data_IF_676767289213
#
_entry.id   IF_676767289213
#
_cell.length_a   1.000
_cell.length_b   1.000
_cell.length_c   1.000
_cell.angle_alpha   90.00
_cell.angle_beta   90.00
_cell.angle_gamma   90.00
#
_symmetry.space_group_name_H-M   'P 1'
#
loop_
_entity.id
_entity.type
_entity.pdbx_description
1 polymer ?
#
# COMPACT_ATOMS: atom_id res chain seq x y z
N UNK A 1 -15.38 15.16 11.20
CA UNK A 1 -16.00 15.89 9.81
C UNK A 1 -15.35 17.62 9.28
N UNK A 2 -15.03 18.14 8.25
CA UNK A 2 -14.82 18.92 7.40
C UNK A 2 -15.52 19.36 7.00
N UNK A 3 -15.35 20.98 6.95
CA UNK A 3 -16.25 21.44 6.69
C UNK A 3 -15.22 22.86 5.62
N UNK A 4 -15.98 22.76 4.32
CA UNK A 4 -16.58 23.76 2.83
C UNK A 4 -16.82 24.74 3.48
N UNK A 5 -16.76 25.92 2.83
CA UNK A 5 -17.69 27.08 2.82
C UNK A 5 -18.10 27.01 1.39
N UNK A 6 -17.09 26.60 0.38
CA UNK A 6 -17.88 26.94 -0.91
C UNK A 6 -17.37 26.05 -2.01
N UNK A 7 -17.56 25.47 -2.88
CA UNK A 7 -17.00 24.70 -4.01
C UNK A 7 -15.07 24.51 -4.23
N UNK A 8 -14.63 25.51 -4.36
CA UNK A 8 -13.41 25.89 -4.63
C UNK A 8 -12.37 25.16 -3.55
N UNK A 9 -12.84 26.12 -2.20
CA UNK A 9 -12.35 25.48 -0.58
C UNK A 9 -12.96 23.90 -0.56
N UNK A 10 -13.55 23.03 -1.13
CA UNK A 10 -13.83 21.81 -0.91
C UNK A 10 -12.85 21.15 -1.66
N UNK A 11 -12.81 21.35 -2.86
CA UNK A 11 -11.64 21.02 -4.01
C UNK A 11 -10.27 21.03 -3.33
N UNK A 12 -10.24 22.06 -2.52
CA UNK A 12 -9.00 22.33 -2.07
C UNK A 12 -8.34 21.61 -0.88
N UNK A 13 -9.14 21.85 -0.19
CA UNK A 13 -9.17 20.60 0.98
C UNK A 13 -9.28 18.84 0.77
N UNK A 14 -10.18 18.52 -0.40
CA UNK A 14 -9.88 17.12 -0.94
C UNK A 14 -8.85 16.88 -1.49
N UNK A 15 -8.20 18.13 -2.16
CA UNK A 15 -6.27 17.31 -2.12
C UNK A 15 -5.34 16.80 -1.26
N UNK A 16 -5.56 17.69 0.05
CA UNK A 16 -4.82 17.66 1.14
C UNK A 16 -5.63 16.47 2.53
N UNK A 17 -6.76 15.98 2.77
CA UNK A 17 -7.32 15.82 3.71
C UNK A 17 -8.37 14.51 3.13
N UNK A 18 -7.82 13.46 3.27
CA UNK A 18 -8.93 11.49 2.61
C UNK A 18 -10.22 11.75 2.96
N UNK A 19 -11.20 11.73 2.51
CA UNK A 19 -12.76 11.32 3.04
C UNK A 19 -13.49 10.39 2.14
N UNK A 20 -14.11 9.82 3.01
CA UNK A 20 -15.25 8.71 2.44
C UNK A 20 -16.23 9.28 2.38
N UNK A 21 -16.87 10.36 2.52
CA UNK A 21 -18.37 10.59 1.80
C UNK A 21 -18.29 12.17 1.81
N UNK A 22 -18.99 13.20 1.20
CA UNK A 22 -19.27 14.49 0.91
C UNK A 22 -20.74 14.66 1.10
N UNK A 23 -20.87 15.68 1.96
CA UNK A 23 -22.10 15.54 1.50
C UNK A 23 -22.18 17.63 0.97
N UNK A 24 -22.72 17.86 -0.43
CA UNK A 24 -22.38 18.79 -1.44
C UNK A 24 -23.87 19.70 -1.52
N UNK A 25 -24.13 20.55 -1.21
CA UNK A 25 -24.72 21.59 -2.05
C UNK A 25 -24.83 21.59 -3.08
N UNK A 26 -26.03 21.69 -3.49
CA UNK A 26 -25.77 22.32 -5.44
C UNK A 26 -25.35 23.59 -5.58
N UNK A 27 -26.46 24.43 -5.03
CA UNK A 27 -25.83 25.83 -4.54
C UNK A 27 -24.98 26.19 -3.83
N UNK A 28 -23.52 26.53 -4.42
CA UNK A 28 -22.54 27.30 -3.65
C UNK A 28 -22.09 28.31 -4.34
N UNK A 29 -21.07 28.84 -3.80
CA UNK A 29 -20.77 29.99 -4.42
C UNK A 29 -19.19 29.77 -5.14
N UNK A 30 -18.93 30.23 -6.16
CA UNK A 30 -17.40 30.02 -7.03
C UNK A 30 -17.88 28.68 -7.77
N UNK A 31 -18.34 27.51 -7.49
CA UNK A 31 -18.15 26.25 -8.04
C UNK A 31 -19.75 25.80 -7.31
N UNK A 32 -20.52 25.56 -8.63
CA UNK A 32 -21.33 24.56 -7.98
C UNK A 32 -21.45 23.22 -7.23
N UNK A 33 -22.25 22.57 -6.51
CA UNK A 33 -22.18 21.05 -6.02
C UNK A 33 -22.25 20.25 -7.60
N UNK A 34 -22.34 20.48 -8.78
CA UNK A 34 -22.57 19.70 -9.97
C UNK A 34 -20.71 19.70 -10.44
N UNK A 35 -20.49 20.97 -10.47
CA UNK A 35 -19.21 20.71 -10.98
C UNK A 35 -17.71 20.28 -9.79
N UNK A 36 -18.45 20.42 -8.77
CA UNK A 36 -17.89 19.86 -7.81
C UNK A 36 -17.90 18.16 -7.72
N UNK A 37 -18.83 17.64 -7.62
CA UNK A 37 -19.01 16.19 -7.88
C UNK A 37 -18.22 15.69 -9.24
N UNK A 38 -18.09 16.14 -10.80
CA UNK A 38 -17.65 16.26 -11.61
C UNK A 38 -15.92 15.88 -11.31
N UNK A 39 -15.51 16.79 -10.84
CA UNK A 39 -14.06 17.28 -10.06
C UNK A 39 -13.90 16.26 -9.06
N UNK A 40 -14.78 16.03 -8.61
CA UNK A 40 -14.19 15.38 -7.51
C UNK A 40 -13.96 13.73 -8.22
N UNK A 41 -15.01 13.14 -9.28
CA UNK A 41 -15.20 12.02 -9.57
C UNK A 41 -14.17 12.01 -10.56
N UNK A 42 -13.72 12.93 -11.34
CA UNK A 42 -12.31 12.59 -12.35
C UNK A 42 -10.45 12.99 -11.34
N UNK A 43 -10.84 13.08 -10.29
CA UNK A 43 -9.79 12.73 -9.32
C UNK A 43 -9.81 11.25 -9.20
N UNK A 44 -8.70 10.29 -9.35
CA UNK A 44 -8.35 9.33 -8.83
C UNK A 44 -8.12 9.18 -7.33
N UNK A 45 -8.13 9.97 -6.77
CA UNK A 45 -8.07 9.59 -5.05
C UNK A 45 -8.83 10.01 -4.61
N UNK A 46 -10.42 10.63 -5.36
CA UNK A 46 -11.74 11.01 -4.85
C UNK A 46 -12.63 10.12 -5.37
N UNK A 47 -12.10 10.06 -6.62
CA UNK A 47 -13.22 9.21 -7.48
C UNK A 47 -14.09 8.24 -6.54
N UNK A 48 -13.53 7.28 -5.54
CA UNK A 48 -14.53 6.47 -4.78
C UNK A 48 -14.95 6.75 -4.12
N UNK A 49 -14.83 7.98 -3.54
CA UNK A 49 -15.76 8.54 -2.45
C UNK A 49 -17.24 8.55 -2.84
N UNK A 50 -18.00 8.76 -1.77
CA UNK A 50 -19.28 8.82 -1.79
C UNK A 50 -19.93 9.77 -1.84
N UNK A 51 -20.33 10.55 -3.16
CA UNK A 51 -20.68 11.97 -2.93
C UNK A 51 -22.62 12.09 -3.21
N UNK A 52 -22.74 12.92 -1.76
CA UNK A 52 -24.40 13.22 -1.80
C UNK A 52 -24.73 14.60 -1.67
N UNK A 53 -25.82 14.80 -2.88
CA UNK A 53 -25.96 16.26 -3.16
C UNK A 53 -27.17 16.49 -2.81
N UNK A 54 -27.33 17.78 -2.20
CA UNK A 54 -28.50 18.15 -1.21
C UNK A 54 -28.88 19.57 -2.25
N UNK A 55 -30.05 18.90 -2.57
CA UNK A 55 -30.97 20.20 -3.61
C UNK A 55 -32.29 20.49 -2.66
N UNK A 56 -32.74 22.20 -3.19
CA UNK A 56 -34.01 22.24 -3.21
C UNK A 56 -34.92 21.90 -4.57
N UNK A 57 -34.95 21.55 -5.30
CA UNK A 57 -35.48 20.88 -6.78
C UNK A 57 -35.73 20.09 -6.47
N UNK A 58 -37.26 19.75 -6.56
CA UNK A 58 -38.04 18.50 -6.49
C UNK A 58 -38.56 18.00 -7.66
N UNK A 59 -37.81 18.66 -8.80
CA UNK A 59 -38.33 17.70 -10.40
C UNK A 59 -37.13 16.88 -10.92
N UNK A 60 -38.12 15.75 -11.13
CA UNK A 60 -37.20 14.54 -11.46
C UNK A 60 -35.53 15.27 -12.74
N UNK A 61 -35.59 15.92 -13.41
CA UNK A 61 -35.03 16.71 -13.58
C UNK A 61 -33.58 16.53 -13.61
N UNK A 62 -33.48 17.37 -12.62
CA UNK A 62 -32.33 17.81 -11.35
C UNK A 62 -31.59 16.33 -10.36
N UNK A 63 -32.57 15.46 -10.54
CA UNK A 63 -31.81 14.14 -9.80
C UNK A 63 -31.36 13.38 -10.90
N UNK A 64 -31.24 13.50 -12.51
CA UNK A 64 -30.83 13.19 -13.30
C UNK A 64 -29.60 13.90 -13.45
N UNK A 65 -29.37 15.01 -13.18
CA UNK A 65 -28.28 16.27 -13.59
C UNK A 65 -27.50 15.84 -12.53
N UNK A 66 -28.07 15.38 -11.37
CA UNK A 66 -27.12 14.71 -9.98
C UNK A 66 -26.33 13.94 -10.20
N UNK A 67 -26.98 12.60 -10.87
CA UNK A 67 -26.40 11.52 -10.77
C UNK A 67 -25.27 11.78 -12.40
N UNK A 68 -25.82 12.39 -13.12
CA UNK A 68 -25.14 12.53 -14.61
C UNK A 68 -23.74 13.11 -14.39
N UNK A 69 -23.95 14.50 -13.33
CA UNK A 69 -22.33 14.57 -12.50
C UNK A 69 -21.92 13.74 -11.61
N UNK A 70 -21.83 12.83 -11.26
CA UNK A 70 -21.19 11.72 -10.69
C UNK A 70 -21.44 11.72 -9.10
N UNK A 71 -22.61 12.65 -8.62
CA UNK A 71 -23.18 12.18 -7.44
C UNK A 71 -23.66 10.80 -7.20
N UNK A 72 -23.23 10.33 -6.15
CA UNK A 72 -23.92 8.41 -5.84
C UNK A 72 -25.11 8.86 -5.30
N UNK A 73 -25.74 9.82 -4.74
CA UNK A 73 -26.95 9.73 -4.06
C UNK A 73 -27.73 11.77 -3.83
N UNK A 74 -28.73 12.03 -3.41
CA UNK A 74 -29.07 13.05 -3.73
C UNK A 74 -30.44 13.72 -2.34
N UNK A 75 -30.23 14.40 -1.24
CA UNK A 75 -31.13 14.36 -0.73
C UNK A 75 -31.84 16.04 -0.70
N UNK A 76 -33.52 15.98 -0.66
CA UNK A 76 -33.76 17.47 -0.42
C UNK A 76 -33.92 18.17 0.45
N UNK A 77 -33.89 19.62 0.16
CA UNK A 77 -34.16 20.41 1.32
C UNK A 77 -35.65 20.40 1.55
N UNK A 78 -36.35 21.02 2.87
CA UNK A 78 -35.29 20.92 4.28
C UNK A 78 -34.84 19.14 4.44
N UNK A 79 -33.42 19.02 4.55
CA UNK A 79 -32.78 17.84 5.18
C UNK A 79 -33.87 16.87 6.39
N UNK A 80 -34.76 15.59 5.70
CA UNK A 80 -34.95 15.19 6.89
C UNK A 80 -33.54 13.96 7.48
N UNK A 81 -32.85 14.03 9.42
CA UNK A 81 -32.03 13.36 9.66
C UNK A 81 -32.23 11.84 9.64
N UNK A 82 -33.54 11.31 9.47
CA UNK A 82 -33.75 9.87 9.12
C UNK A 82 -33.23 9.27 7.91
N UNK A 83 -33.79 10.45 6.87
CA UNK A 83 -32.84 10.11 5.34
C UNK A 83 -31.71 10.30 5.53
N UNK A 84 -31.26 11.06 6.10
CA UNK A 84 -29.40 12.16 5.62
C UNK A 84 -28.97 10.34 6.33
N UNK A 85 -29.06 10.18 7.78
CA UNK A 85 -28.68 8.97 8.27
C UNK A 85 -28.79 7.43 7.96
N UNK A 86 -29.96 7.45 6.79
CA UNK A 86 -29.49 5.86 6.04
C UNK A 86 -28.58 5.85 4.61
N UNK A 87 -28.58 7.26 3.73
CA UNK A 87 -27.90 7.64 3.23
C UNK A 87 -26.32 7.44 3.61
N UNK A 88 -26.25 7.97 4.65
CA UNK A 88 -24.55 7.81 5.52
C UNK A 88 -24.16 6.64 5.63
N UNK A 89 -25.10 6.11 6.03
CA UNK A 89 -25.39 4.27 6.58
C UNK A 89 -24.89 3.67 5.09
N UNK A 90 -25.67 4.08 3.96
CA UNK A 90 -25.50 2.99 2.56
C UNK A 90 -23.69 3.42 2.06
N UNK A 91 -23.81 4.82 2.26
CA UNK A 91 -22.35 5.48 1.64
C UNK A 91 -20.74 4.83 2.12
N UNK A 92 -20.97 4.84 3.62
CA UNK A 92 -20.48 3.77 4.40
C UNK A 92 -20.09 2.29 4.25
N UNK A 93 -21.04 1.81 3.59
CA UNK A 93 -21.27 0.44 3.17
C UNK A 93 -20.44 -0.19 1.98
N UNK A 94 -20.79 1.28 1.02
CA UNK A 94 -19.93 1.09 -0.17
C UNK A 94 -18.69 1.53 -0.41
N UNK A 95 -18.18 2.25 0.53
CA UNK A 95 -16.86 3.17 0.63
C UNK A 95 -15.90 2.01 1.60
N UNK A 96 -16.48 1.34 2.66
CA UNK A 96 -16.05 0.37 2.65
C UNK A 96 -15.86 -0.73 2.12
N UNK A 97 -16.70 -1.58 1.50
CA UNK A 97 -16.54 -2.73 0.67
C UNK A 97 -15.51 -2.18 -0.83
N UNK A 98 -15.82 -1.08 -0.80
CA UNK A 98 -14.44 -0.94 -1.58
C UNK A 98 -12.61 -0.79 -1.41
N UNK A 99 -13.11 -0.03 -0.04
CA UNK A 99 -11.59 -0.19 0.54
C UNK A 99 -11.42 -1.39 1.04
N UNK A 100 -12.06 -2.29 0.97
CA UNK A 100 -11.75 -3.95 1.08
C UNK A 100 -11.51 -4.52 0.01
N UNK A 101 -11.89 -4.40 -1.25
CA UNK A 101 -11.44 -4.86 -2.46
C UNK A 101 -10.08 -4.53 -3.03
N UNK A 102 -9.71 -3.35 -2.48
CA UNK A 102 -8.69 -2.06 -2.95
C UNK A 102 -7.42 -3.32 -2.09
N UNK A 103 -7.67 -2.99 -0.41
CA UNK A 103 -6.92 -4.06 0.03
C UNK A 103 -6.57 -5.34 -0.12
N UNK A 104 -7.97 -6.28 -0.52
CA UNK A 104 -7.27 -7.59 -0.97
C UNK A 104 -6.58 -7.48 -2.60
N UNK A 105 -6.43 -6.55 -3.23
CA UNK A 105 -6.08 -6.64 -4.66
C UNK A 105 -4.26 -5.70 -4.26
N UNK A 106 -4.14 -5.56 -3.03
CA UNK A 106 -2.88 -4.70 -2.79
C UNK A 106 -2.16 -5.56 -1.72
N UNK A 107 -2.74 -6.17 -0.71
CA UNK A 107 -1.95 -7.12 -0.23
C UNK A 107 -2.12 -8.21 -0.48
N UNK A 108 -0.64 -9.46 0.45
CA UNK A 108 -0.64 -10.83 0.51
C UNK A 108 -1.41 -11.55 1.45
N UNK A 109 -2.34 -12.13 0.76
CA UNK A 109 -3.54 -13.24 1.74
C UNK A 109 -3.00 -13.63 3.00
N UNK A 110 -1.99 -14.07 2.99
CA UNK A 110 -1.11 -14.97 3.69
C UNK A 110 -0.31 -14.14 4.93
N UNK A 111 0.46 -12.82 4.00
CA UNK A 111 1.37 -12.60 5.21
C UNK A 111 0.90 -10.76 5.64
N UNK A 112 -0.13 -10.37 5.09
CA UNK A 112 -0.57 -8.90 5.21
C UNK A 112 0.45 -7.96 4.45
N UNK A 113 1.43 -8.21 4.21
CA UNK A 113 1.90 -7.17 2.97
C UNK A 113 1.56 -7.12 1.91
N UNK A 114 2.26 -6.06 1.35
CA UNK A 114 2.26 -5.29 0.10
C UNK A 114 2.47 -6.87 -0.95
N UNK A 115 1.97 -6.73 -2.10
CA UNK A 115 1.46 -8.04 -2.98
C UNK A 115 2.26 -7.52 -3.75
N UNK A 116 2.77 -8.23 -4.96
CA UNK A 116 4.38 -8.29 -6.07
C UNK A 116 3.32 -7.28 -6.88
N UNK A 117 2.13 -6.46 -6.91
CA UNK A 117 1.46 -5.95 -7.98
C UNK A 117 1.62 -4.36 -6.89
N UNK A 118 1.50 -4.01 -5.89
CA UNK A 118 1.21 -3.14 -5.01
C UNK A 118 2.72 -2.87 -4.99
N UNK A 119 3.65 -3.53 -4.53
CA UNK A 119 5.07 -3.19 -4.43
C UNK A 119 5.21 -2.64 -5.28
N UNK A 120 5.23 -2.85 -6.45
CA UNK A 120 6.15 -2.39 -7.63
C UNK A 120 4.91 -1.28 -8.19
N UNK A 121 3.86 -1.01 -7.66
CA UNK A 121 3.48 0.47 -7.72
C UNK A 121 4.09 1.48 -6.94
N UNK A 122 4.34 1.09 -5.28
CA UNK A 122 4.53 2.29 -4.59
C UNK A 122 6.44 2.03 -5.06
N UNK A 123 7.11 1.42 -5.50
CA UNK A 123 8.35 1.25 -5.52
C UNK A 123 8.60 2.56 -6.87
N UNK A 124 7.48 2.59 -7.48
CA UNK A 124 7.61 3.81 -8.60
C UNK A 124 7.78 5.08 -8.54
N UNK A 125 6.21 5.11 -6.95
CA UNK A 125 6.46 6.44 -6.23
C UNK A 125 7.49 6.67 -5.43
N UNK A 126 8.13 5.91 -4.58
CA UNK A 126 9.05 6.38 -3.82
C UNK A 126 10.31 6.72 -4.61
N UNK A 127 11.07 5.95 -5.91
CA UNK A 127 11.55 6.88 -7.13
C UNK A 127 11.13 8.17 -7.66
N UNK A 128 10.09 8.76 -7.71
CA UNK A 128 9.96 9.38 -8.27
C UNK A 128 10.18 10.35 -7.08
N UNK A 129 9.74 9.86 -6.34
CA UNK A 129 10.12 11.31 -4.59
C UNK A 129 11.28 11.44 -4.79
N UNK A 130 11.99 10.04 -4.25
CA UNK A 130 13.62 10.22 -4.60
C UNK A 130 14.29 10.87 -5.65
N UNK A 131 13.95 10.85 -6.64
CA UNK A 131 14.32 11.89 -8.27
C UNK A 131 14.32 13.11 -7.61
N UNK A 132 12.94 13.66 -7.13
CA UNK A 132 12.90 14.73 -6.65
C UNK A 132 14.10 15.71 -4.95
N UNK A 133 13.65 14.93 -4.59
CA UNK A 133 14.43 14.94 -3.33
C UNK A 133 16.13 14.94 -3.41
N UNK A 134 16.75 14.08 -4.37
CA UNK A 134 17.77 13.73 -4.81
C UNK A 134 18.35 13.00 -3.39
N UNK A 135 17.56 12.47 -3.25
CA UNK A 135 18.13 10.94 -2.16
C UNK A 135 18.07 9.73 -2.12
N UNK A 136 19.44 9.02 -1.69
CA UNK A 136 19.81 7.53 -2.12
C UNK A 136 18.38 6.70 -2.10
N UNK A 137 18.58 5.82 -2.93
CA UNK A 137 17.02 4.42 -2.82
C UNK A 137 17.53 3.39 -3.16
N UNK A 138 17.65 2.17 -1.98
CA UNK A 138 18.02 1.42 -2.30
C UNK A 138 16.77 -0.23 -2.07
N UNK A 139 17.30 -1.34 -2.93
CA UNK A 139 15.82 -2.78 -2.30
C UNK A 139 16.71 -4.07 -1.53
N UNK A 140 16.40 -4.89 -0.64
CA UNK A 140 16.63 -5.55 -0.24
C UNK A 140 15.85 -7.08 -1.14
N UNK A 141 16.33 -8.08 -1.87
CA UNK A 141 15.30 -9.14 -2.11
C UNK A 141 16.16 -9.93 -0.61
N UNK A 142 15.18 -10.76 -0.25
CA UNK A 142 15.44 -11.27 1.17
C UNK A 142 14.60 -12.86 0.42
N UNK A 143 15.13 -14.25 0.68
CA UNK A 143 14.65 -15.20 0.77
C UNK A 143 14.67 -16.13 2.02
N UNK A 144 13.83 -17.12 1.91
CA UNK A 144 13.89 -17.85 3.46
C UNK A 144 15.08 -19.20 3.03
N UNK A 145 15.70 -19.29 3.61
CA UNK A 145 16.64 -20.46 3.86
C UNK A 145 16.05 -22.06 3.86
N UNK A 146 16.20 -22.48 2.60
CA UNK A 146 15.76 -24.09 2.80
C UNK A 146 13.99 -24.09 3.21
N UNK A 147 13.30 -23.05 2.63
CA UNK A 147 11.97 -22.78 2.58
C UNK A 147 11.11 -24.09 2.31
N UNK A 148 11.42 -25.01 1.16
CA UNK A 148 10.90 -25.99 0.67
C UNK A 148 10.97 -27.11 1.82
N UNK A 149 12.17 -27.65 2.79
CA UNK A 149 12.45 -28.50 3.34
C UNK A 149 11.50 -28.50 4.57
N UNK A 150 11.55 -26.78 4.89
CA UNK A 150 10.20 -26.56 5.90
C UNK A 150 9.14 -27.41 5.95
N UNK A 151 8.47 -26.76 4.72
CA UNK A 151 7.14 -27.59 3.93
C UNK A 151 7.43 -29.03 3.92
N UNK A 152 8.36 -29.84 3.27
CA UNK A 152 8.60 -31.48 3.25
C UNK A 152 8.92 -32.07 4.47
N UNK A 153 9.25 -31.40 5.66
CA UNK A 153 9.56 -31.90 6.97
C UNK A 153 8.57 -31.61 8.46
N UNK A 154 7.39 -30.54 8.11
CA UNK A 154 7.00 -30.22 9.43
C UNK A 154 5.35 -29.68 8.31
N UNK A 155 4.73 -29.83 6.85
CA UNK A 155 4.12 -29.53 6.16
C UNK A 155 3.80 -28.13 6.48
N UNK A 156 2.55 -27.89 5.10
CA UNK A 156 2.51 -26.52 4.61
C UNK A 156 2.27 -25.68 5.85
N UNK A 157 1.34 -26.06 6.95
CA UNK A 157 1.08 -24.88 7.74
C UNK A 157 2.43 -24.05 8.60
N UNK A 158 3.18 -25.38 8.50
CA UNK A 158 4.36 -24.73 9.80
C UNK A 158 4.90 -23.95 8.58
N UNK A 159 5.23 -23.69 7.06
CA UNK A 159 5.53 -23.34 5.73
C UNK A 159 5.00 -21.68 5.95
N UNK A 160 3.52 -21.93 5.91
CA UNK A 160 2.70 -20.51 6.05
C UNK A 160 2.46 -19.49 7.64
N UNK A 161 3.38 -20.83 8.40
CA UNK A 161 3.77 -19.79 10.12
C UNK A 161 5.16 -19.15 9.55
N UNK A 162 5.88 -19.91 9.20
CA UNK A 162 7.12 -19.00 8.82
C UNK A 162 6.94 -17.88 7.67
N UNK A 163 6.36 -18.08 6.85
CA UNK A 163 6.29 -16.91 5.65
C UNK A 163 5.55 -15.86 7.02
N UNK A 164 4.59 -15.68 8.25
CA UNK A 164 4.16 -15.02 9.12
C UNK A 164 5.10 -14.53 9.82
N UNK A 165 6.03 -15.12 10.48
CA UNK A 165 7.04 -14.95 11.34
C UNK A 165 8.08 -14.14 10.35
N UNK A 166 8.65 -14.25 9.56
CA UNK A 166 9.83 -13.94 8.75
C UNK A 166 9.08 -12.37 8.27
N UNK A 167 8.22 -11.98 8.08
CA UNK A 167 7.54 -10.33 7.31
C UNK A 167 7.49 -9.98 8.89
N UNK A 168 6.47 -10.42 10.08
CA UNK A 168 6.30 -9.52 11.43
C UNK A 168 8.03 -9.57 11.72
N UNK A 169 9.07 -10.23 11.61
CA UNK A 169 10.64 -10.31 12.23
C UNK A 169 11.00 -9.06 11.64
N UNK A 170 10.98 -8.86 10.02
CA UNK A 170 11.48 -8.28 8.93
C UNK A 170 10.18 -6.76 9.56
N UNK A 171 9.43 -6.49 9.74
CA UNK A 171 8.45 -5.26 9.81
C UNK A 171 8.89 -4.88 11.06
N UNK A 172 8.82 -5.61 12.52
CA UNK A 172 9.72 -5.08 13.59
C UNK A 172 10.91 -4.19 13.66
N UNK A 173 12.13 -4.62 13.04
CA UNK A 173 12.60 -3.69 12.59
C UNK A 173 13.43 -2.95 11.41
N UNK A 174 12.06 -3.29 10.71
CA UNK A 174 11.79 -1.43 9.71
C UNK A 174 11.55 -0.14 10.19
N UNK A 175 11.92 0.65 9.80
CA UNK A 175 11.63 2.03 10.14
C UNK A 175 9.98 2.47 9.24
N UNK A 176 9.49 3.46 9.84
CA UNK A 176 8.12 4.19 9.19
C UNK A 176 8.72 4.36 7.82
N UNK A 177 7.92 4.12 6.82
CA UNK A 177 8.46 4.33 5.38
C UNK A 177 9.37 3.74 4.84
N UNK A 178 9.76 2.25 5.31
CA UNK A 178 10.63 1.43 4.67
C UNK A 178 8.90 0.09 4.61
N UNK A 179 9.45 -0.12 3.07
CA UNK A 179 8.31 -0.98 2.88
C UNK A 179 8.70 -2.34 2.56
N UNK A 180 7.59 -3.03 2.57
CA UNK A 180 7.68 -4.69 2.74
C UNK A 180 6.37 -5.33 1.57
N UNK A 181 7.54 -5.93 0.76
CA UNK A 181 6.47 -6.70 -0.30
C UNK A 181 6.41 -8.21 -0.54
N UNK A 182 5.65 -9.33 -0.85
CA UNK A 182 6.11 -10.90 -1.23
C UNK A 182 6.01 -10.49 -2.67
N UNK A 183 7.16 -11.08 -3.21
CA UNK A 183 7.52 -10.59 -4.60
C UNK A 183 7.39 -12.26 -5.16
N UNK A 184 7.15 -13.08 -4.39
CA UNK A 184 7.10 -14.38 -5.10
C UNK A 184 6.99 -15.50 -3.35
N UNK A 185 6.95 -16.61 -3.80
CA UNK A 185 7.00 -17.86 -2.88
C UNK A 185 7.56 -17.63 -1.77
N UNK A 186 8.75 -17.73 -1.07
CA UNK A 186 9.22 -17.82 -0.09
C UNK A 186 9.98 -16.00 -0.56
N UNK A 187 9.94 -15.71 -1.19
CA UNK A 187 11.03 -14.15 -1.77
C UNK A 187 10.02 -12.69 -1.29
N UNK A 188 10.92 -11.80 -0.86
CA UNK A 188 10.49 -10.72 -0.23
C UNK A 188 11.53 -9.61 -0.71
N UNK A 189 10.55 -8.42 -1.10
CA UNK A 189 11.60 -7.25 -0.96
C UNK A 189 11.30 -6.19 -0.18
N UNK A 190 12.29 -5.68 0.34
CA UNK A 190 12.54 -4.15 1.03
C UNK A 190 12.45 -2.98 0.23
N UNK A 191 11.95 -1.88 0.04
CA UNK A 191 12.45 -0.97 -0.34
C UNK A 191 12.61 0.09 0.95
N UNK A 192 14.21 0.64 1.03
CA UNK A 192 14.61 1.52 1.80
C UNK A 192 14.73 3.02 1.52
N UNK A 193 13.51 4.20 1.36
CA UNK A 193 13.85 5.09 0.92
C UNK A 193 15.30 6.02 1.42
N UNK A 194 15.74 6.74 1.05
CA UNK A 194 16.76 7.85 2.00
C UNK A 194 17.74 6.90 2.32
N UNK A 195 18.25 6.01 1.48
CA UNK A 195 19.60 4.59 2.36
C UNK A 195 20.53 4.69 1.17
N UNK A 196 21.35 4.90 1.21
CA UNK A 196 22.52 4.36 0.53
C UNK A 196 22.67 2.83 0.61
N UNK A 197 23.37 2.04 -0.65
CA UNK A 197 23.81 0.85 -0.37
C UNK A 197 24.55 0.51 1.12
N UNK A 198 25.67 1.21 1.58
CA UNK A 198 26.58 0.83 2.62
C UNK A 198 25.45 0.96 3.55
N UNK A 199 24.14 1.81 4.20
CA UNK A 199 23.64 1.68 5.37
C UNK A 199 22.36 0.85 4.78
N UNK A 200 21.88 0.39 3.73
CA UNK A 200 20.94 -0.67 3.11
C UNK A 200 22.03 -1.98 3.50
N UNK A 201 22.67 -2.50 3.33
CA UNK A 201 23.97 -3.30 3.86
C UNK A 201 23.51 -3.58 5.16
N UNK A 202 23.75 -2.45 5.80
CA UNK A 202 23.60 -2.68 7.52
C UNK A 202 22.42 -3.04 8.17
N UNK A 203 21.44 -2.73 7.29
CA UNK A 203 19.93 -2.86 7.67
C UNK A 203 19.72 -4.26 7.33
N UNK A 204 19.98 -4.83 5.83
CA UNK A 204 19.65 -6.27 5.86
C UNK A 204 20.72 -7.47 6.70
N UNK A 205 21.61 -6.62 7.56
CA UNK A 205 22.26 -7.28 8.02
C UNK A 205 21.83 -7.84 9.44
N UNK A 206 21.05 -6.32 9.80
CA UNK A 206 20.30 -6.18 11.18
C UNK A 206 18.85 -7.44 11.00
N UNK A 207 18.27 -7.31 9.67
CA UNK A 207 17.33 -7.89 9.75
C UNK A 207 17.56 -9.73 9.71
N UNK A 208 18.64 -9.90 9.06
CA UNK A 208 18.87 -11.75 8.46
C UNK A 208 19.43 -11.34 10.45
N UNK A 209 19.93 -11.29 11.57
CA UNK A 209 20.44 -11.82 12.20
C UNK A 209 18.87 -11.61 13.00
N UNK A 210 17.97 -10.89 13.62
CA UNK A 210 16.94 -11.08 14.42
C UNK A 210 15.94 -12.22 13.47
N UNK A 211 16.44 -12.45 11.86
CA UNK A 211 15.50 -13.80 11.65
C UNK A 211 16.08 -14.98 12.19
N UNK A 212 17.37 -14.60 12.01
CA UNK A 212 18.10 -16.20 12.63
C UNK A 212 17.98 -16.53 14.32
N UNK A 213 18.02 -15.08 14.97
CA UNK A 213 17.62 -15.57 16.64
C UNK A 213 16.02 -15.82 16.72
N UNK A 214 15.30 -15.75 15.56
CA UNK A 214 13.75 -16.30 16.06
C UNK A 214 13.41 -18.14 16.06
N UNK A 215 13.09 -18.03 17.67
CA UNK A 215 12.16 -19.99 17.38
C UNK A 215 11.12 -19.92 16.53
N UNK A 216 10.78 -20.63 16.13
CA UNK A 216 9.72 -20.73 15.46
C UNK A 216 8.78 -22.66 16.24
N UNK A 217 7.79 -22.53 16.05
CA UNK A 217 6.92 -24.28 16.45
C UNK A 217 6.16 -24.19 17.68
N UNK A 218 5.66 -25.38 18.56
CA UNK A 218 5.50 -25.41 19.79
C UNK A 218 6.57 -25.87 20.41
N UNK A 219 6.36 -25.23 21.97
CA UNK A 219 6.99 -26.16 22.99
C UNK A 219 7.44 -27.48 22.54
N UNK A 220 8.50 -27.99 22.97
CA UNK A 220 9.09 -28.99 22.05
C UNK A 220 9.09 -29.37 21.02
N UNK A 221 9.18 -28.58 20.23
CA UNK A 221 9.28 -28.76 18.43
C UNK A 221 9.50 -27.73 17.83
N UNK A 222 10.89 -27.07 18.72
CA UNK A 222 11.07 -25.16 18.24
C UNK A 222 11.98 -26.07 16.88
N UNK A 223 12.24 -25.24 15.84
CA UNK A 223 12.87 -25.03 14.85
C UNK A 223 13.21 -23.61 14.63
N UNK A 224 14.90 -22.92 14.06
CA UNK A 224 15.33 -21.93 13.51
C UNK A 224 15.22 -21.96 12.11
N UNK A 225 14.76 -20.49 11.56
CA UNK A 225 14.77 -20.13 10.17
C UNK A 225 16.27 -19.50 10.11
N UNK A 226 16.38 -19.33 8.86
CA UNK A 226 17.36 -18.30 8.20
C UNK A 226 17.27 -17.60 6.88
N UNK A 227 17.63 -16.53 6.62
CA UNK A 227 17.45 -16.03 5.45
C UNK A 227 19.02 -15.62 4.54
N UNK A 228 18.67 -15.41 3.61
CA UNK A 228 19.63 -15.00 2.20
C UNK A 228 19.49 -13.63 1.88
N UNK A 229 19.92 -12.34 1.55
CA UNK A 229 19.43 -11.18 1.04
C UNK A 229 20.65 -11.02 0.31
N UNK A 230 20.29 -10.35 -0.91
CA UNK A 230 20.83 -9.50 -1.64
C UNK A 230 20.08 -7.92 -1.80
N UNK A 231 21.14 -7.40 -1.67
CA UNK A 231 21.15 -5.97 -1.65
C UNK A 231 21.69 -5.16 -2.65
N UNK A 232 21.07 -4.14 -3.23
CA UNK A 232 21.00 -3.51 -4.65
C UNK A 232 20.38 -1.97 -4.28
N UNK A 233 21.52 -1.09 -5.39
CA UNK A 233 20.95 0.48 -5.10
C UNK A 233 19.90 0.55 -6.56
N UNK A 234 18.88 1.43 -6.30
CA UNK A 234 18.39 1.63 -7.61
C UNK A 234 18.68 3.06 -7.87
N UNK A 235 19.50 2.95 -9.23
CA UNK A 235 19.69 4.26 -10.20
C UNK A 235 18.33 4.76 -10.78
N UNK A 236 18.32 6.03 -9.77
CA UNK A 236 17.38 6.80 -10.14
C UNK A 236 16.88 7.22 -11.43
N UNK A 237 17.99 7.58 -12.08
CA UNK A 237 18.46 8.00 -13.43
C UNK A 237 18.14 7.49 -14.73
N UNK A 238 18.34 6.39 -14.13
CA UNK A 238 18.06 5.09 -15.22
C UNK A 238 16.87 4.81 -15.66
N UNK A 239 16.62 4.22 -17.27
CA UNK A 239 15.51 3.71 -17.73
C UNK A 239 15.62 2.29 -17.72
N UNK A 240 14.69 2.36 -16.68
CA UNK A 240 14.16 0.81 -16.42
C UNK A 240 15.04 0.65 -14.38
N UNK A 241 15.26 1.84 -14.53
CA UNK A 241 16.44 1.90 -12.74
C UNK A 241 15.68 0.30 -11.80
N UNK A 242 14.49 0.40 -11.54
CA UNK A 242 14.07 -0.71 -10.42
C UNK A 242 13.68 -2.04 -11.01
N UNK A 243 13.88 -2.40 -12.28
CA UNK A 243 14.13 -3.84 -13.35
C UNK A 243 15.33 -4.16 -12.85
N UNK A 244 16.49 -3.05 -12.94
CA UNK A 244 17.91 -3.38 -13.42
C UNK A 244 18.92 -3.30 -11.32
N UNK A 245 17.72 -2.91 -10.64
CA UNK A 245 18.03 -3.26 -8.74
C UNK A 245 17.53 -4.29 -8.72
N UNK A 246 16.28 -4.97 -9.28
CA UNK A 246 15.82 -6.16 -9.10
C UNK A 246 16.44 -7.26 -9.79
N UNK A 247 17.40 -7.28 -10.77
CA UNK A 247 18.09 -8.17 -11.15
C UNK A 247 19.38 -8.04 -10.59
N UNK A 248 19.98 -6.94 -10.38
CA UNK A 248 21.69 -6.96 -9.38
C UNK A 248 21.19 -7.25 -8.28
N UNK A 249 20.04 -6.77 -7.21
CA UNK A 249 19.91 -7.86 -5.52
C UNK A 249 19.52 -9.22 -6.44
N UNK A 250 18.81 -9.70 -7.12
CA UNK A 250 18.85 -11.42 -7.12
C UNK A 250 20.23 -12.04 -7.81
N UNK A 251 21.08 -11.69 -8.59
CA UNK A 251 22.18 -11.95 -8.63
C UNK A 251 22.86 -11.82 -7.43
N UNK A 252 22.97 -11.04 -6.24
CA UNK A 252 23.26 -10.87 -5.32
C UNK A 252 22.72 -12.26 -3.91
N UNK A 253 21.42 -11.87 -4.20
CA UNK A 253 20.62 -13.39 -3.39
C UNK A 253 21.48 -14.36 -3.87
N UNK A 254 21.28 -14.79 -4.76
CA UNK A 254 21.98 -16.24 -5.85
C UNK A 254 23.02 -16.02 -4.95
N UNK A 255 24.51 -15.18 -4.84
CA UNK A 255 25.90 -15.61 -4.17
C UNK A 255 26.03 -16.07 -2.92
N UNK A 256 24.52 -14.83 -2.27
CA UNK A 256 24.47 -15.33 -0.89
C UNK A 256 23.76 -16.83 -0.66
N UNK A 257 23.16 -17.78 -1.79
CA UNK A 257 22.76 -18.75 -1.64
C UNK A 257 23.73 -19.72 -1.62
N UNK A 258 24.87 -19.36 -2.66
CA UNK A 258 25.91 -20.09 -2.94
C UNK A 258 27.20 -20.64 -2.29
N UNK A 259 27.08 -19.25 -1.44
CA UNK A 259 28.06 -19.20 -0.66
C UNK A 259 28.28 -19.72 1.06
N UNK A 260 26.74 -20.50 0.96
CA UNK A 260 26.30 -20.82 1.95
C UNK A 260 25.19 -20.51 3.09
N UNK A 261 24.61 -19.81 2.44
CA UNK A 261 23.30 -19.15 2.87
C UNK A 261 23.34 -17.87 4.49
N UNK A 262 22.09 -17.52 4.59
CA UNK A 262 22.28 -17.38 6.11
C UNK A 262 23.24 -15.60 6.48
N UNK A 263 23.22 -15.00 4.68
CA UNK A 263 23.97 -13.76 4.55
C UNK A 263 23.64 -13.01 4.29
N UNK A 264 24.46 -11.35 3.98
CA UNK A 264 23.93 -10.65 3.32
C UNK A 264 24.96 -10.64 1.85
N UNK A 265 24.54 -9.79 0.52
CA UNK A 265 25.71 -9.74 -0.23
C UNK A 265 25.27 -8.65 -1.34
N UNK A 266 26.15 -7.59 -0.85
CA UNK A 266 25.56 -6.16 -1.95
C UNK A 266 26.22 -6.87 -3.11
N UNK A 267 24.97 -5.82 -3.96
CA UNK A 267 25.55 -5.86 -5.31
C UNK A 267 27.23 -5.17 -5.45
N UNK A 268 27.92 -5.23 -6.80
CA UNK A 268 29.16 -4.77 -6.90
C UNK A 268 29.07 -3.36 -7.18
#
# INVERSE_FOLDING_TARGET
>A
VILARDGREALDRAQSEPFDIAIIDWEMPRLSGLEVCWLLKADPRTAYSYLILMTSHDEPFYEMKALDAGADDFIHKPVNRAHLKARLKAGGRITEMHRLLVAQAQTDPLTGVANRRALLDRADQEIRRALRSRQPLSLLIADIDHFKGINDSRGHAAGDEALQRFVRTLGDALRPGDLIGRYGGEEFVVLLPNTALADASVVAERLRRFVAEQEMGPNGDSFRMTASFGVAPIALDAPNGLDVALRVADAALYRAKAEGRNRVVPSP
#
